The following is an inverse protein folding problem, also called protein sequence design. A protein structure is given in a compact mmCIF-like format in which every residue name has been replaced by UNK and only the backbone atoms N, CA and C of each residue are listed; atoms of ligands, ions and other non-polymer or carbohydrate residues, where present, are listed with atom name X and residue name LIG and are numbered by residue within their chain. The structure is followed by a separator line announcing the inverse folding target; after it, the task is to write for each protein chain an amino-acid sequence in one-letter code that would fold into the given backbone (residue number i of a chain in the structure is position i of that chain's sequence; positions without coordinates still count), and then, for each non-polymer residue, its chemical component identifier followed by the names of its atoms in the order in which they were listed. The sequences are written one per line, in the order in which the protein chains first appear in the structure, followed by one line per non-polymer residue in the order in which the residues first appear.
data_IF_530222797016
#
_entry.id   IF_530222797016
#
_cell.length_a   1.000
_cell.length_b   1.000
_cell.length_c   1.000
_cell.angle_alpha   90.00
_cell.angle_beta   90.00
_cell.angle_gamma   90.00
#
_symmetry.space_group_name_H-M   'P 1'
#
loop_
_entity.id
_entity.type
_entity.pdbx_description
1 polymer ?
#
# COMPACT_ATOMS: atom_id res chain seq x y z
N UNK A 1 -30.02 -2.72 -32.69
CA UNK A 1 -29.19 -1.68 -31.67
C UNK A 1 -30.33 -1.15 -30.78
N UNK A 2 -31.60 -0.91 -30.60
CA UNK A 2 -32.31 -1.07 -29.37
C UNK A 2 -32.42 -1.67 -27.72
N UNK A 3 -32.16 -2.98 -28.78
CA UNK A 3 -32.55 -4.04 -27.67
C UNK A 3 -31.25 -4.25 -26.42
N UNK A 4 -30.15 -3.99 -26.70
CA UNK A 4 -28.92 -4.26 -25.97
C UNK A 4 -29.05 -3.32 -24.89
N UNK A 5 -29.65 -1.86 -24.97
CA UNK A 5 -29.16 -0.93 -23.92
C UNK A 5 -30.36 -1.23 -22.83
N UNK A 6 -31.37 -2.21 -23.01
CA UNK A 6 -32.15 -2.73 -21.88
C UNK A 6 -31.70 -3.30 -20.98
N UNK A 7 -30.75 -4.08 -21.45
CA UNK A 7 -30.49 -5.10 -20.48
C UNK A 7 -29.50 -4.45 -19.69
N UNK A 8 -28.60 -3.32 -20.03
CA UNK A 8 -27.58 -2.77 -18.98
C UNK A 8 -28.19 -2.33 -17.73
N UNK A 9 -29.36 -1.58 -17.79
CA UNK A 9 -30.40 -1.10 -17.05
C UNK A 9 -31.29 -1.96 -15.55
N UNK A 10 -30.73 -3.14 -15.92
CA UNK A 10 -31.05 -4.00 -14.90
C UNK A 10 -30.28 -4.46 -13.80
N UNK A 11 -28.43 -3.91 -14.06
CA UNK A 11 -27.76 -4.09 -13.01
C UNK A 11 -27.49 -3.33 -12.46
N UNK A 12 -28.79 -2.43 -11.65
CA UNK A 12 -28.71 -1.09 -10.68
C UNK A 12 -28.97 -2.23 -9.49
N UNK A 13 -28.36 -2.75 -8.35
CA UNK A 13 -29.01 -2.96 -7.15
C UNK A 13 -29.20 -1.87 -6.18
N UNK A 14 -30.63 -2.60 -5.87
CA UNK A 14 -30.84 -1.88 -5.08
C UNK A 14 -30.18 -1.16 -3.55
N UNK A 15 -30.03 0.10 -3.96
CA UNK A 15 -29.09 0.39 -2.43
C UNK A 15 -30.08 0.24 -1.63
N UNK A 16 -30.09 -0.39 -0.74
CA UNK A 16 -30.45 -0.25 0.57
C UNK A 16 -29.71 0.64 1.39
N UNK A 17 -30.29 1.91 1.95
CA UNK A 17 -29.66 2.88 2.36
C UNK A 17 -29.11 2.49 4.11
N UNK A 18 -27.97 1.82 3.83
CA UNK A 18 -27.23 1.46 5.34
C UNK A 18 -27.00 2.69 5.61
N UNK A 19 -26.82 3.02 7.28
CA UNK A 19 -26.30 4.03 7.83
C UNK A 19 -24.90 3.66 7.78
N UNK A 20 -23.89 4.53 6.44
CA UNK A 20 -22.59 4.29 6.36
C UNK A 20 -21.54 5.05 7.24
N UNK A 21 -20.70 4.59 8.02
CA UNK A 21 -19.89 5.16 8.77
C UNK A 21 -17.94 5.10 7.28
N UNK A 22 -18.09 6.29 7.06
CA UNK A 22 -17.24 6.80 6.56
C UNK A 22 -15.66 7.66 7.76
N UNK A 23 -14.66 7.36 7.03
CA UNK A 23 -13.27 7.49 7.90
C UNK A 23 -12.61 8.73 7.13
N UNK A 24 -11.73 9.30 7.02
CA UNK A 24 -10.74 9.83 6.45
C UNK A 24 -9.74 10.53 6.90
N UNK A 25 -8.48 10.02 6.62
CA UNK A 25 -6.91 10.39 7.70
C UNK A 25 -6.06 10.68 7.01
N UNK A 26 -4.95 10.30 7.44
CA UNK A 26 -3.48 10.48 7.51
C UNK A 26 -3.27 8.91 7.59
N UNK A 27 -1.84 8.72 7.07
CA UNK A 27 -0.92 7.78 6.98
C UNK A 27 0.42 8.14 7.44
N UNK A 28 1.10 8.17 8.24
CA UNK A 28 2.69 8.46 8.37
C UNK A 28 3.32 7.51 9.10
N UNK A 29 4.85 7.54 8.63
CA UNK A 29 5.75 5.88 8.62
C UNK A 29 6.88 6.24 8.45
N UNK A 30 7.64 5.07 8.23
CA UNK A 30 8.67 4.66 7.35
C UNK A 30 8.45 3.76 6.32
N UNK A 31 9.77 3.55 5.10
CA UNK A 31 9.42 2.77 4.25
C UNK A 31 10.53 1.56 3.87
N UNK A 32 10.67 0.61 3.40
CA UNK A 32 11.71 -0.23 3.37
C UNK A 32 11.84 -0.71 1.72
N UNK A 33 13.01 -1.35 0.81
CA UNK A 33 12.74 -1.84 -0.12
C UNK A 33 13.86 -3.19 -0.11
N UNK A 34 12.83 -4.29 -0.22
CA UNK A 34 13.35 -5.43 -0.59
C UNK A 34 13.57 -6.16 -1.68
N UNK A 35 14.85 -6.37 -2.56
CA UNK A 35 14.75 -7.08 -3.99
C UNK A 35 15.85 -7.93 -3.91
N UNK A 36 16.55 -7.09 -5.26
CA UNK A 36 17.79 -7.57 -5.44
C UNK A 36 19.05 -6.63 -4.91
N UNK A 37 19.07 -4.94 -4.70
CA UNK A 37 19.96 -4.40 -3.90
C UNK A 37 19.62 -4.11 -2.44
N UNK A 38 20.86 -4.22 -1.46
CA UNK A 38 20.80 -3.77 -0.29
C UNK A 38 19.95 -5.13 0.37
N UNK A 39 19.36 -4.73 1.73
CA UNK A 39 19.45 -5.61 2.99
C UNK A 39 18.25 -6.52 2.40
N UNK A 40 18.20 -7.76 3.22
CA UNK A 40 17.18 -8.80 2.61
C UNK A 40 16.22 -8.90 3.92
N UNK A 41 16.25 -7.87 4.88
CA UNK A 41 15.28 -7.39 6.14
C UNK A 41 14.04 -7.20 5.81
N UNK A 42 13.03 -7.71 5.94
CA UNK A 42 11.56 -7.40 5.56
C UNK A 42 11.11 -5.84 6.60
N UNK A 43 11.20 -6.26 7.86
CA UNK A 43 11.02 -4.66 8.46
C UNK A 43 12.11 -3.99 8.88
N UNK A 44 12.45 -2.83 7.81
CA UNK A 44 13.64 -1.88 8.56
C UNK A 44 13.48 -0.76 7.63
N UNK A 45 12.82 0.23 8.25
CA UNK A 45 11.77 1.44 7.61
C UNK A 45 13.11 2.34 7.40
N UNK A 46 13.80 2.70 6.52
CA UNK A 46 14.80 3.70 6.36
C UNK A 46 14.31 5.02 5.96
N UNK A 47 13.58 5.32 5.21
CA UNK A 47 12.70 6.40 4.31
C UNK A 47 11.62 6.59 5.01
N UNK A 48 11.07 8.07 4.66
CA UNK A 48 9.90 8.45 5.34
C UNK A 48 8.63 8.41 4.35
N UNK A 49 8.05 7.44 5.03
CA UNK A 49 6.71 7.12 3.86
C UNK A 49 4.90 8.36 4.47
N UNK A 50 4.55 9.08 3.42
CA UNK A 50 3.77 9.55 4.15
C UNK A 50 2.07 9.49 3.05
N UNK A 51 0.95 9.57 3.37
CA UNK A 51 -0.13 9.82 2.93
C UNK A 51 -1.87 10.31 3.07
N UNK A 52 -2.55 9.92 2.65
CA UNK A 52 -4.21 10.13 3.10
C UNK A 52 -4.90 8.76 2.78
N UNK A 53 -5.66 8.43 3.42
CA UNK A 53 -7.20 7.24 3.52
C UNK A 53 -7.98 7.76 3.54
N UNK A 54 -9.35 6.61 2.69
CA UNK A 54 -10.31 7.19 2.81
C UNK A 54 -10.79 5.70 3.32
N UNK A 55 -11.93 5.35 3.96
CA UNK A 55 -12.15 4.38 4.03
C UNK A 55 -13.90 4.24 4.24
N UNK A 56 -14.79 3.45 3.76
CA UNK A 56 -16.32 3.10 3.96
C UNK A 56 -16.73 1.70 4.49
N UNK A 57 -16.80 2.06 5.63
CA UNK A 57 -17.10 1.01 6.47
C UNK A 57 -18.72 0.64 6.25
N UNK A 58 -19.04 -0.53 5.50
CA UNK A 58 -20.20 -1.00 5.36
C UNK A 58 -20.63 -2.14 6.58
N UNK A 59 -19.62 -2.84 7.17
CA UNK A 59 -19.90 -3.22 8.19
C UNK A 59 -19.11 -3.16 9.32
N UNK A 60 -19.38 -3.81 10.93
CA UNK A 60 -18.48 -3.52 11.89
C UNK A 60 -16.93 -4.40 11.85
N UNK A 61 -17.26 -5.73 10.58
CA UNK A 61 -15.64 -5.82 10.65
C UNK A 61 -15.45 -5.99 9.01
N UNK A 62 -15.99 -5.35 8.20
CA UNK A 62 -15.41 -5.00 6.42
C UNK A 62 -15.91 -3.58 6.11
N UNK A 63 -14.86 -3.01 5.66
CA UNK A 63 -14.18 -1.58 5.69
C UNK A 63 -13.88 -1.13 4.10
N UNK A 64 -14.09 -0.78 2.94
CA UNK A 64 -13.70 -0.25 1.89
C UNK A 64 -12.35 0.48 1.87
N UNK A 65 -11.54 0.16 1.99
CA UNK A 65 -10.40 1.54 1.60
C UNK A 65 -9.40 1.67 0.49
N UNK A 66 -9.58 3.41 0.40
CA UNK A 66 -8.82 3.58 -0.88
C UNK A 66 -7.70 4.54 0.09
N UNK A 67 -6.55 4.95 -0.86
CA UNK A 67 -5.30 5.48 0.11
C UNK A 67 -4.46 5.77 -1.34
N UNK A 68 -3.84 6.93 -0.81
CA UNK A 68 -2.59 7.43 -1.27
C UNK A 68 -1.34 7.50 -0.88
N UNK A 69 -0.19 6.93 -0.96
CA UNK A 69 0.97 7.14 -0.50
C UNK A 69 2.23 7.22 -1.20
N UNK A 70 2.91 8.50 -0.46
CA UNK A 70 4.14 8.89 -1.41
C UNK A 70 5.10 8.66 -0.44
N UNK A 71 6.50 7.92 -1.03
CA UNK A 71 7.45 7.51 -0.44
C UNK A 71 8.51 7.54 -1.19
N UNK A 72 9.95 7.64 -0.49
CA UNK A 72 11.18 7.16 -0.76
C UNK A 72 11.43 6.06 -0.95
N UNK A 73 11.92 5.34 -1.75
CA UNK A 73 12.53 3.80 -1.44
C UNK A 73 14.26 3.83 -1.43
N UNK A 74 15.24 3.63 -1.01
CA UNK A 74 16.37 3.06 -1.04
C UNK A 74 16.96 1.42 -0.84
N UNK A 75 18.10 1.04 -1.02
CA UNK A 75 19.04 0.00 -0.89
C UNK A 75 19.94 -0.52 -1.30
N UNK A 76 21.09 -0.46 -0.32
CA UNK A 76 22.54 -0.34 -0.28
C UNK A 76 23.12 -1.35 -0.02
N UNK A 77 23.44 -2.11 -0.96
CA UNK A 77 24.37 -3.32 -0.79
C UNK A 77 25.23 -3.35 0.49
N UNK A 78 25.99 -2.25 0.80
CA UNK A 78 27.23 -2.42 2.07
C UNK A 78 26.13 -3.15 3.34
N UNK A 79 24.70 -2.88 3.21
CA UNK A 79 23.66 -2.66 4.33
C UNK A 79 23.72 -4.05 4.84
N UNK A 80 23.81 -5.47 3.37
CA UNK A 80 23.59 -6.26 3.15
C UNK A 80 24.63 -7.29 4.05
N UNK A 81 23.53 -8.19 4.59
CA UNK A 81 24.59 -9.56 5.43
C UNK A 81 24.94 -10.55 4.09
N UNK A 82 24.79 -10.53 2.78
CA UNK A 82 25.07 -11.20 1.83
C UNK A 82 26.57 -10.59 1.82
N UNK A 83 27.39 -11.53 1.59
CA UNK A 83 29.33 -11.17 1.36
C UNK A 83 28.82 -10.54 -0.28
N UNK A 84 28.31 -11.47 -0.94
CA UNK A 84 28.32 -10.65 -2.65
C UNK A 84 27.79 -9.79 -2.75
N UNK A 85 26.82 -9.45 -2.15
CA UNK A 85 26.07 -7.84 -2.35
C UNK A 85 26.76 -6.79 -1.67
N UNK A 86 27.89 -7.19 -0.58
CA UNK A 86 28.62 -6.17 -0.01
C UNK A 86 30.02 -5.95 -0.77
N UNK A 87 30.40 -6.82 -1.61
CA UNK A 87 31.37 -6.88 -2.33
C UNK A 87 31.21 -6.04 -3.44
N UNK A 88 29.78 -5.69 -4.39
CA UNK A 88 29.44 -5.37 -5.19
C UNK A 88 29.40 -3.74 -5.00
N UNK A 89 28.27 -3.56 -4.14
CA UNK A 89 28.30 -1.94 -3.16
C UNK A 89 27.61 -1.09 -4.15
N UNK A 90 26.45 -1.72 -4.50
CA UNK A 90 25.39 -1.01 -5.53
C UNK A 90 24.56 -0.36 -4.34
N UNK A 91 24.03 0.97 -4.81
CA UNK A 91 23.09 1.77 -3.97
C UNK A 91 22.14 2.14 -5.23
N UNK A 92 20.44 2.42 -4.75
CA UNK A 92 19.89 3.00 -5.30
C UNK A 92 18.93 4.35 -4.40
N UNK A 93 18.01 5.14 -5.19
CA UNK A 93 16.97 5.99 -4.35
C UNK A 93 16.03 5.76 -5.23
N UNK A 94 14.54 5.52 -5.23
CA UNK A 94 13.76 5.86 -5.95
C UNK A 94 12.67 6.35 -5.02
N UNK A 95 11.67 7.04 -5.84
CA UNK A 95 10.27 7.74 -5.53
C UNK A 95 9.12 6.96 -5.72
N UNK A 96 8.37 6.29 -5.25
CA UNK A 96 7.30 5.63 -5.27
C UNK A 96 5.95 6.42 -4.51
N UNK A 97 5.33 6.96 -5.64
CA UNK A 97 3.64 7.31 -5.32
C UNK A 97 2.54 6.24 -5.67
N UNK A 98 1.81 5.78 -4.41
CA UNK A 98 0.80 4.50 -4.52
C UNK A 98 -0.40 4.77 -4.33
N UNK A 99 -1.45 4.75 -5.31
CA UNK A 99 -2.84 4.53 -5.34
C UNK A 99 -3.29 3.26 -4.95
N UNK A 100 -4.04 2.54 -3.86
CA UNK A 100 -4.53 1.57 -3.32
C UNK A 100 -6.23 1.87 -3.44
N UNK A 101 -6.22 0.37 -3.90
CA UNK A 101 -8.16 0.11 -3.25
C UNK A 101 -8.63 -0.91 -2.77
N UNK A 102 -9.11 -1.04 -2.43
CA UNK A 102 -8.81 -3.03 -1.41
C UNK A 102 -10.30 -3.00 -0.43
N UNK A 103 -10.16 -4.07 0.64
CA UNK A 103 -11.42 -4.19 1.27
C UNK A 103 -9.97 -4.28 2.82
N UNK A 104 -10.40 -3.95 4.13
CA UNK A 104 -10.17 -4.13 5.01
C UNK A 104 -11.28 -5.07 6.06
N UNK A 105 -10.69 -5.71 6.67
CA UNK A 105 -11.60 -6.63 7.26
C UNK A 105 -10.47 -6.49 9.34
N UNK A 106 -11.89 -6.49 9.63
CA UNK A 106 -10.95 -6.47 11.49
C UNK A 106 -12.05 -7.92 11.37
N UNK A 107 -10.57 -8.00 12.56
CA UNK A 107 -10.91 -9.38 13.33
C UNK A 107 -12.12 -9.47 14.39
N UNK A 108 -12.08 -8.52 15.17
CA UNK A 108 -13.20 -8.14 15.84
C UNK A 108 -14.19 -7.07 15.85
N UNK A 109 -15.04 -6.95 16.94
CA UNK A 109 -16.37 -6.21 16.08
C UNK A 109 -16.00 -4.80 16.45
N UNK A 110 -15.64 -3.77 15.30
CA UNK A 110 -15.31 -2.34 15.53
C UNK A 110 -16.55 -1.62 14.78
N UNK A 111 -17.35 -1.60 15.94
CA UNK A 111 -18.42 -0.57 16.18
C UNK A 111 -18.22 0.48 16.52
N UNK A 112 -17.65 2.20 15.45
CA UNK A 112 -17.92 2.72 15.53
C UNK A 112 -18.63 3.81 16.35
N UNK A 113 -19.93 3.13 16.62
CA UNK A 113 -21.14 3.94 17.31
C UNK A 113 -21.17 4.13 19.12
N UNK A 114 -20.41 3.08 19.20
CA UNK A 114 -20.07 2.44 20.81
C UNK A 114 -19.02 3.68 21.36
N UNK A 115 -19.27 4.17 22.66
CA UNK A 115 -18.56 5.28 23.19
C UNK A 115 -16.95 4.34 24.42
N UNK A 116 -16.73 2.97 23.83
CA UNK A 116 -15.88 2.22 24.52
C UNK A 116 -14.61 2.36 23.60
N UNK A 117 -13.71 2.56 24.03
CA UNK A 117 -12.76 2.05 23.33
C UNK A 117 -12.34 0.76 23.53
N UNK A 118 -12.15 0.53 22.07
CA UNK A 118 -12.24 -1.16 21.20
C UNK A 118 -10.62 -0.68 20.40
N UNK A 119 -10.28 -1.93 20.55
CA UNK A 119 -9.40 -2.52 19.92
C UNK A 119 -9.17 -3.79 19.21
N UNK A 120 -8.84 -3.66 17.57
CA UNK A 120 -8.92 -4.49 16.72
C UNK A 120 -8.00 -5.01 15.86
N UNK A 121 -7.16 -5.85 16.16
CA UNK A 121 -6.67 -6.31 14.79
C UNK A 121 -7.28 -6.34 13.67
N UNK A 122 -6.60 -5.46 12.76
CA UNK A 122 -7.09 -5.99 10.95
C UNK A 122 -6.30 -6.23 10.24
N UNK A 123 -6.59 -6.64 8.72
CA UNK A 123 -5.67 -7.10 7.48
C UNK A 123 -6.89 -6.48 6.44
N UNK A 124 -5.64 -5.52 5.62
CA UNK A 124 -6.30 -5.17 4.45
C UNK A 124 -5.20 -5.72 3.11
N UNK A 125 -6.41 -6.07 2.22
CA UNK A 125 -5.90 -6.52 1.22
C UNK A 125 -6.39 -5.84 -0.61
N UNK A 126 -5.97 -5.50 -1.32
CA UNK A 126 -6.95 -5.06 -3.04
C UNK A 126 -5.84 -5.40 -3.89
N UNK A 127 -5.65 -4.01 -4.92
CA UNK A 127 -5.08 -3.94 -5.63
C UNK A 127 -4.56 -2.30 -5.69
N UNK A 128 -3.13 -1.89 -5.94
CA UNK A 128 -2.18 -0.92 -5.93
C UNK A 128 -1.88 -0.40 -6.89
N UNK A 129 -2.02 0.33 -7.69
CA UNK A 129 -1.21 1.18 -8.77
C UNK A 129 -0.30 2.14 -8.48
N UNK A 130 1.39 1.76 -8.85
CA UNK A 130 2.16 2.59 -8.03
C UNK A 130 3.19 3.30 -8.83
N UNK A 131 3.84 4.84 -9.07
CA UNK A 131 4.41 5.08 -9.98
C UNK A 131 5.48 5.02 -9.75
N UNK A 132 6.59 4.56 -10.19
CA UNK A 132 8.28 4.51 -9.89
C UNK A 132 9.60 5.04 -11.78
N UNK A 133 10.32 5.61 -10.90
CA UNK A 133 11.11 5.40 -12.25
C UNK A 133 12.20 4.45 -12.45
N UNK A 134 12.09 4.15 -13.83
CA UNK A 134 13.04 2.68 -13.76
C UNK A 134 14.40 2.99 -14.12
N UNK A 135 15.21 2.34 -13.01
CA UNK A 135 16.65 2.71 -13.47
C UNK A 135 17.04 1.49 -14.17
N UNK A 136 18.61 1.99 -13.98
CA UNK A 136 19.88 0.88 -14.58
C UNK A 136 21.08 1.34 -13.85
N UNK A 137 22.20 0.45 -13.76
CA UNK A 137 23.67 0.91 -13.12
C UNK A 137 24.69 0.95 -14.19
N UNK A 138 25.01 1.99 -14.16
CA UNK A 138 26.37 1.41 -15.23
C UNK A 138 27.95 2.00 -14.56
N UNK A 139 28.57 1.40 -14.55
CA UNK A 139 29.97 2.18 -13.71
C UNK A 139 29.61 2.19 -12.20
N UNK A 140 28.56 1.33 -11.65
CA UNK A 140 28.81 1.22 -9.96
C UNK A 140 27.39 2.62 -9.93
N UNK A 141 27.17 3.64 -11.05
CA UNK A 141 26.42 4.33 -10.47
C UNK A 141 24.85 3.93 -10.93
N UNK A 142 23.85 4.54 -10.55
CA UNK A 142 22.66 4.20 -10.77
C UNK A 142 22.04 5.89 -11.49
N UNK A 143 21.10 5.25 -12.58
CA UNK A 143 21.07 6.21 -13.57
C UNK A 143 19.37 5.93 -13.55
N UNK A 144 18.62 6.90 -13.79
CA UNK A 144 17.04 7.43 -14.65
C UNK A 144 17.26 6.75 -15.71
N UNK A 145 16.10 6.03 -16.44
CA UNK A 145 15.76 5.59 -18.29
C UNK A 145 14.90 6.62 -17.88
N UNK A 146 13.38 6.03 -17.71
CA UNK A 146 11.99 6.71 -17.72
C UNK A 146 11.36 6.46 -16.67
N UNK A 147 10.26 7.49 -16.50
CA UNK A 147 9.27 7.18 -15.46
C UNK A 147 8.81 6.25 -15.75
N UNK A 148 7.95 4.85 -15.10
CA UNK A 148 6.91 3.75 -15.23
C UNK A 148 6.21 3.43 -13.84
N UNK A 149 5.16 3.01 -14.31
CA UNK A 149 4.22 2.57 -13.25
C UNK A 149 3.82 0.87 -13.61
N UNK A 150 3.62 0.33 -12.31
CA UNK A 150 2.80 -0.88 -12.39
C UNK A 150 1.92 -1.68 -11.18
N UNK A 151 1.46 -2.61 -11.10
CA UNK A 151 0.64 -3.23 -10.42
C UNK A 151 1.32 -3.90 -9.47
N UNK A 152 0.37 -3.34 -7.69
CA UNK A 152 1.02 -4.36 -6.70
C UNK A 152 -0.11 -4.81 -5.93
N UNK A 153 0.05 -6.17 -5.12
CA UNK A 153 -1.11 -6.65 -4.37
C UNK A 153 -0.20 -5.99 -3.01
N UNK A 154 -1.08 -5.07 -2.36
CA UNK A 154 -0.87 -4.84 -0.86
C UNK A 154 -1.09 -6.49 -0.06
N UNK A 155 -0.15 -6.50 0.83
CA UNK A 155 -1.05 -7.20 2.18
C UNK A 155 -0.40 -6.34 3.59
N UNK A 156 -1.33 -5.74 3.99
CA UNK A 156 -1.17 -4.86 5.89
C UNK A 156 -1.45 -5.51 6.51
N UNK A 157 -0.86 -5.43 7.68
CA UNK A 157 -1.12 -6.03 8.91
C UNK A 157 -1.32 -4.91 10.14
N UNK A 158 -2.12 -4.52 10.81
CA UNK A 158 -2.42 -3.53 11.65
C UNK A 158 -3.74 -3.67 12.94
N UNK A 159 -3.11 -3.13 13.91
CA UNK A 159 -4.15 -3.27 15.07
C UNK A 159 -4.60 -1.56 15.03
N UNK A 160 -6.07 -1.34 15.38
CA UNK A 160 -6.41 -0.22 15.50
C UNK A 160 -7.10 -0.20 16.60
N UNK A 161 -7.75 1.68 17.49
CA UNK A 161 -8.15 1.56 18.58
C UNK A 161 -8.64 3.04 18.03
N UNK A 162 -10.18 2.93 18.55
CA UNK A 162 -10.70 4.58 18.68
C UNK A 162 -10.43 5.12 19.87
N UNK A 163 -9.56 6.12 20.10
CA UNK A 163 -8.39 7.20 21.03
C UNK A 163 -9.88 8.11 21.64
N UNK A 164 -10.91 8.56 20.77
CA UNK A 164 -12.03 9.45 21.21
C UNK A 164 -13.29 9.07 19.82
N UNK A 165 -14.65 9.23 20.59
CA UNK A 165 -16.06 9.21 19.72
C UNK A 165 -15.71 9.11 17.89
N UNK A 166 -14.89 9.92 17.49
CA UNK A 166 -14.46 10.11 16.51
C UNK A 166 -13.12 10.41 15.73
N UNK A 167 -12.25 9.55 16.67
CA UNK A 167 -10.61 9.76 16.02
C UNK A 167 -10.28 7.89 16.27
N UNK A 168 -9.72 7.34 15.42
CA UNK A 168 -9.26 6.25 15.40
C UNK A 168 -7.54 6.28 14.98
N UNK A 169 -7.17 5.45 15.88
CA UNK A 169 -5.55 5.42 15.58
C UNK A 169 -4.86 3.92 15.57
N UNK A 170 -4.61 3.75 13.91
CA UNK A 170 -4.00 2.94 13.78
C UNK A 170 -2.67 2.76 13.71
N UNK A 171 -1.91 1.22 14.06
CA UNK A 171 -0.28 1.24 13.88
C UNK A 171 -1.30 -0.27 12.90
N UNK A 172 0.34 -0.26 11.54
CA UNK A 172 0.29 -0.66 10.19
C UNK A 172 1.80 -1.18 9.81
N UNK A 173 1.66 -2.04 9.27
CA UNK A 173 2.54 -2.83 9.16
C UNK A 173 2.04 -3.70 7.15
N UNK A 174 2.65 -3.06 6.01
CA UNK A 174 2.11 -3.80 4.70
C UNK A 174 3.24 -3.92 3.37
N UNK A 175 3.11 -5.20 3.27
CA UNK A 175 3.93 -5.30 1.88
C UNK A 175 3.67 -5.42 1.05
N UNK A 176 4.06 -5.03 -0.23
CA UNK A 176 3.51 -4.81 -1.43
C UNK A 176 4.18 -6.07 -2.44
N UNK A 177 3.59 -6.87 -2.76
CA UNK A 177 4.03 -7.75 -3.85
C UNK A 177 4.03 -7.51 -5.51
N UNK A 178 4.90 -7.06 -5.82
CA UNK A 178 4.86 -5.90 -7.09
C UNK A 178 4.71 -6.68 -8.22
N UNK A 179 4.52 -6.17 -9.41
CA UNK A 179 4.77 -7.25 -10.64
C UNK A 179 6.26 -6.61 -11.56
N UNK A 180 6.89 -6.30 -11.01
CA UNK A 180 8.06 -6.05 -11.37
C UNK A 180 9.66 -5.74 -10.87
N UNK A 181 10.43 -5.52 -11.54
CA UNK A 181 11.74 -6.26 -11.21
C UNK A 181 12.78 -5.27 -11.11
N UNK A 182 11.97 -3.97 -11.43
CA UNK A 182 13.05 -2.95 -11.81
C UNK A 182 13.04 -1.49 -11.11
N UNK A 183 12.73 -1.50 -9.89
CA UNK A 183 12.35 -0.40 -8.89
C UNK A 183 14.03 -0.39 -8.68
N UNK A 184 14.77 -0.98 -8.32
CA UNK A 184 16.13 -1.18 -8.26
C UNK A 184 17.41 -1.06 -9.07
N UNK A 185 17.05 -1.10 -10.76
CA UNK A 185 17.74 -1.39 -11.54
C UNK A 185 18.16 -2.30 -12.14
N UNK A 186 17.60 -3.19 -11.78
CA UNK A 186 18.15 -4.77 -11.98
C UNK A 186 17.95 -5.41 -13.51
N UNK A 187 16.99 -5.20 -13.44
CA UNK A 187 15.93 -5.34 -15.15
C UNK A 187 15.52 -4.84 -15.93
N UNK A 188 16.24 -3.56 -16.14
CA UNK A 188 15.76 -2.46 -17.08
C UNK A 188 14.92 -3.21 -18.36
N UNK A 189 13.65 -2.68 -18.71
CA UNK A 189 12.87 -2.71 -19.64
C UNK A 189 13.34 -2.53 -21.04
N UNK A 190 14.25 -1.52 -21.24
CA UNK A 190 14.76 -1.22 -22.20
C UNK A 190 15.87 -2.24 -23.08
N UNK A 191 15.56 -2.57 -24.14
CA UNK A 191 16.46 -3.25 -24.80
C UNK A 191 18.62 -3.14 -24.71
N UNK A 192 18.46 -1.74 -24.76
CA UNK A 192 20.02 -1.37 -25.01
C UNK A 192 20.81 -1.68 -23.97
N UNK A 193 20.02 -1.44 -22.65
CA UNK A 193 20.44 -1.83 -21.22
C UNK A 193 20.44 -3.60 -20.72
N UNK A 194 20.08 -4.39 -21.69
CA UNK A 194 19.91 -6.06 -21.14
C UNK A 194 21.25 -6.44 -20.86
N UNK A 195 22.62 -6.20 -21.48
CA UNK A 195 23.64 -6.29 -20.72
C UNK A 195 23.91 -5.90 -19.31
N UNK A 196 23.26 -4.70 -18.63
CA UNK A 196 23.64 -4.19 -17.54
C UNK A 196 22.69 -5.27 -16.69
N UNK A 197 21.58 -6.17 -16.80
CA UNK A 197 20.97 -6.74 -16.00
C UNK A 197 21.65 -7.81 -15.15
N UNK A 198 21.50 -7.49 -13.98
CA UNK A 198 22.09 -8.23 -12.81
C UNK A 198 21.04 -9.24 -11.49
N UNK A 199 21.62 -9.84 -10.70
CA UNK A 199 20.45 -10.32 -9.78
C UNK A 199 20.03 -11.44 -10.07
N UNK A 200 18.32 -11.73 -9.66
CA UNK A 200 17.47 -12.76 -9.91
C UNK A 200 16.18 -12.51 -10.25
N UNK A 201 16.44 -12.35 -11.87
CA UNK A 201 15.08 -11.48 -12.78
C UNK A 201 13.84 -12.54 -12.59
N UNK A 202 14.34 -13.47 -11.64
CA UNK A 202 12.58 -14.37 -11.30
C UNK A 202 12.27 -13.86 -10.21
N UNK A 203 12.47 -12.87 -9.52
CA UNK A 203 12.12 -12.56 -8.34
C UNK A 203 11.75 -11.33 -7.74
N UNK A 204 10.43 -10.64 -8.15
CA UNK A 204 10.10 -9.59 -8.09
C UNK A 204 10.03 -8.79 -6.78
N UNK A 205 10.16 -7.29 -7.16
CA UNK A 205 10.38 -6.36 -5.98
C UNK A 205 9.29 -6.46 -5.18
N UNK A 206 9.92 -6.19 -4.03
CA UNK A 206 8.78 -5.62 -2.85
C UNK A 206 9.26 -4.51 -2.15
N UNK A 207 8.31 -3.48 -1.68
CA UNK A 207 8.38 -2.47 -0.96
C UNK A 207 7.78 -2.44 0.14
N UNK A 208 7.66 -2.54 1.21
CA UNK A 208 7.04 -2.53 2.91
C UNK A 208 6.86 -0.98 3.49
N UNK A 209 5.85 -0.63 3.78
CA UNK A 209 5.28 0.56 4.32
C UNK A 209 4.85 0.04 6.16
N UNK A 210 5.51 0.83 6.81
CA UNK A 210 4.84 0.51 8.30
C UNK A 210 5.54 1.49 9.12
N UNK A 211 4.02 2.10 9.82
CA UNK A 211 3.70 3.42 10.52
C UNK A 211 2.49 3.72 11.07
N UNK A 212 1.84 4.31 11.67
CA UNK A 212 0.52 5.00 11.63
C UNK A 212 -0.10 5.34 10.97
N UNK A 213 -1.61 5.26 11.08
CA UNK A 213 -2.71 5.95 10.77
C UNK A 213 -3.58 6.47 12.12
N UNK A 214 -4.44 7.72 11.57
CA UNK A 214 -5.20 8.57 12.31
C UNK A 214 -6.31 8.96 11.51
N UNK A 215 -7.55 8.41 11.29
CA UNK A 215 -8.80 8.93 11.17
C UNK A 215 -9.93 9.25 11.68
N UNK A 216 -10.41 10.20 11.28
CA UNK A 216 -11.67 10.71 11.78
C UNK A 216 -13.01 10.00 11.16
N UNK A 217 -13.73 9.70 11.96
CA UNK A 217 -14.97 9.13 11.33
C UNK A 217 -16.08 10.01 11.44
N UNK A 218 -16.92 9.71 10.49
CA UNK A 218 -18.30 10.89 10.39
C UNK A 218 -19.24 10.21 8.98
N UNK A 219 -20.60 10.48 9.74
CA UNK A 219 -21.71 9.77 8.89
C UNK A 219 -22.72 9.67 9.87
N UNK A 220 -23.81 9.67 9.31
CA UNK A 220 -24.53 9.61 10.31
C UNK A 220 -25.39 8.02 10.56
N UNK A 221 -25.70 8.11 12.23
CA UNK A 221 -26.58 7.22 12.34
C UNK A 221 -28.07 6.99 12.02
N UNK A 222 -28.73 5.50 11.79
CA UNK A 222 -29.69 5.72 11.49
C UNK A 222 -30.58 6.09 12.35
N UNK A 223 -31.36 6.90 12.30
CA UNK A 223 -32.42 7.10 13.63
C UNK A 223 -33.55 5.81 13.01
N UNK A 224 -33.25 5.12 13.89
CA UNK A 224 -34.35 3.96 14.15
C UNK A 224 -35.30 4.64 14.80
N UNK A 225 -36.49 5.09 13.97
CA UNK A 225 -38.09 5.28 14.22
C UNK A 225 -37.70 4.32 15.39
N UNK A 226 -38.26 4.53 16.84
CA UNK A 226 -39.07 3.21 17.56
C UNK A 226 -40.48 3.64 16.95
N UNK A 227 -40.66 2.18 16.50
CA UNK A 227 -41.89 1.52 16.55
C UNK A 227 -42.71 1.58 17.53
#
# INVERSE_FOLDING_TARGET
MKKIFNLLLCFIPFITLNAQINEIGVFLGGSNYVGDVGSTTYIAPEKLAFGILYKWNKSPRHSYRFSYTQSTIAGNDFDSKETGRNRRGYSFENTVKELSAGLEFNFFDFNLHDYHPKITPYIYSGLSYFMYDELYILGGQTKKDKSSGSVAIPITLGIKSNIAPHWVLGAEVGARYTFTDNIDGSNPSNANYKPLHFGNLNNNDWYVFSGITLTYTFGQKPCYCAE
#
